data_IF_372479713315
#
_entry.id   IF_372479713315
#
_cell.length_a   1.000
_cell.length_b   1.000
_cell.length_c   1.000
_cell.angle_alpha   90.00
_cell.angle_beta   90.00
_cell.angle_gamma   90.00
#
_symmetry.space_group_name_H-M   'P 1'
#
loop_
_entity.id
_entity.type
_entity.pdbx_description
1 polymer ?
#
# COMPACT_ATOMS: atom_id res chain seq x y z
N UNK A 1 5.53 -12.43 1.19
CA UNK A 1 5.67 -12.27 -0.50
C UNK A 1 6.86 -11.67 -0.70
N UNK A 2 7.11 -11.92 -1.78
CA UNK A 2 7.74 -10.93 -2.91
C UNK A 2 7.44 -10.46 -4.24
N UNK A 3 7.41 -9.12 -4.24
CA UNK A 3 7.25 -8.52 -4.97
C UNK A 3 8.51 -7.66 -5.82
N UNK A 4 9.04 -7.69 -7.19
CA UNK A 4 10.43 -7.54 -7.23
C UNK A 4 10.25 -6.99 -8.36
N UNK A 5 9.20 -6.38 -9.23
CA UNK A 5 9.09 -5.14 -10.26
C UNK A 5 7.87 -4.44 -10.91
N UNK A 6 7.31 -3.72 -10.85
CA UNK A 6 6.31 -3.22 -10.86
C UNK A 6 6.33 -1.63 -11.36
N UNK A 7 6.37 -0.99 -12.56
CA UNK A 7 6.43 0.40 -12.49
C UNK A 7 5.92 1.16 -11.85
N UNK A 8 4.81 1.15 -11.27
CA UNK A 8 4.17 2.14 -10.43
C UNK A 8 3.48 1.14 -9.36
N UNK A 9 2.77 1.03 -8.75
CA UNK A 9 2.17 0.42 -7.31
C UNK A 9 2.31 -1.30 -7.57
N UNK A 10 2.57 -2.08 -6.53
CA UNK A 10 2.76 -3.16 -5.94
C UNK A 10 1.58 -4.15 -5.90
N UNK A 11 1.34 -3.06 -4.25
CA UNK A 11 0.07 -3.64 -4.11
C UNK A 11 -0.92 -2.62 -3.41
N UNK A 12 -2.34 -2.83 -4.23
CA UNK A 12 -3.50 -1.81 -3.85
C UNK A 12 -4.49 -2.05 -2.99
N UNK A 13 -4.83 -1.44 -1.81
CA UNK A 13 -5.40 -1.83 -0.80
C UNK A 13 -6.91 -0.67 -1.05
N UNK A 14 -7.65 -0.98 -2.10
CA UNK A 14 -9.08 0.26 -2.02
C UNK A 14 -10.33 -0.16 -1.74
N UNK A 15 -10.72 0.81 -2.49
CA UNK A 15 -12.74 0.43 -2.07
C UNK A 15 -13.23 -0.38 -0.89
N UNK A 16 -12.79 0.48 0.38
CA UNK A 16 -13.68 -0.45 1.33
C UNK A 16 -12.72 -1.50 1.95
N UNK A 17 -11.36 -1.73 1.25
CA UNK A 17 -11.00 -2.93 2.24
C UNK A 17 -10.69 -2.91 3.09
N UNK A 18 -10.86 -3.35 4.16
CA UNK A 18 -10.85 -3.72 5.81
C UNK A 18 -10.05 -4.46 6.32
N UNK A 19 -9.57 -4.52 7.36
CA UNK A 19 -9.21 -5.70 7.97
C UNK A 19 -8.00 -6.23 7.57
N UNK A 20 -6.60 -5.55 6.99
CA UNK A 20 -5.52 -6.03 6.20
C UNK A 20 -4.88 -5.83 6.52
N UNK A 21 -3.84 -7.42 6.77
CA UNK A 21 -2.43 -7.16 6.94
C UNK A 21 -1.71 -7.54 6.34
N UNK A 22 -0.13 -6.74 5.91
CA UNK A 22 0.50 -6.68 5.26
C UNK A 22 2.06 -7.20 5.96
N UNK A 23 2.77 -8.44 6.03
CA UNK A 23 3.90 -8.48 6.77
C UNK A 23 4.94 -9.38 6.33
N UNK A 24 5.94 -9.70 6.80
CA UNK A 24 7.02 -10.23 6.57
C UNK A 24 7.17 -10.99 5.03
N UNK A 25 6.89 -9.62 3.81
CA UNK A 25 7.26 -9.76 2.65
C UNK A 25 7.95 -8.48 2.06
N UNK A 26 8.27 -8.51 0.83
CA UNK A 26 9.48 -7.41 0.69
C UNK A 26 9.21 -6.83 -1.00
N UNK A 27 9.58 -5.68 -1.45
CA UNK A 27 8.34 -4.73 -2.19
C UNK A 27 9.87 -4.40 -2.63
N UNK A 28 10.33 -4.12 -3.74
CA UNK A 28 11.20 -3.66 -4.38
C UNK A 28 11.39 -3.18 -5.94
N UNK A 29 12.21 -2.55 -6.26
CA UNK A 29 12.36 -1.67 -7.85
C UNK A 29 10.98 -0.99 -8.20
N UNK A 30 10.15 -0.39 -7.39
CA UNK A 30 8.93 0.09 -8.18
C UNK A 30 8.90 1.67 -7.52
N UNK A 31 7.97 2.37 -7.80
CA UNK A 31 7.55 3.68 -7.57
C UNK A 31 7.08 3.44 -6.20
N UNK A 32 5.99 3.05 -5.78
CA UNK A 32 5.47 2.60 -4.71
C UNK A 32 5.11 1.14 -4.09
N UNK A 33 5.35 0.92 -3.08
CA UNK A 33 5.14 -0.20 -2.89
C UNK A 33 3.82 -0.50 -2.34
N UNK A 34 2.99 0.26 -1.15
CA UNK A 34 1.49 -0.49 -1.42
C UNK A 34 0.66 1.31 -1.29
N UNK A 35 -0.31 0.91 -2.37
CA UNK A 35 -1.38 2.03 -2.30
C UNK A 35 -2.58 2.15 -1.17
N UNK A 36 -2.73 2.77 -0.46
CA UNK A 36 -3.40 2.63 0.69
C UNK A 36 -4.79 3.47 0.44
N UNK A 37 -6.35 3.26 -0.16
CA UNK A 37 -7.00 4.43 -0.52
C UNK A 37 -6.49 5.15 -1.64
N UNK A 38 -7.72 5.28 -2.51
CA UNK A 38 -7.51 6.40 -3.57
C UNK A 38 -7.86 7.51 -2.87
N UNK A 39 -6.78 8.36 -4.05
CA UNK A 39 -7.14 9.85 -3.67
C UNK A 39 -8.41 10.32 -4.41
N UNK A 40 -9.17 11.28 -3.73
CA UNK A 40 -10.11 11.94 -4.58
C UNK A 40 -11.52 11.83 -3.71
N UNK A 41 -12.21 12.63 -3.83
CA UNK A 41 -13.42 12.57 -2.88
C UNK A 41 -14.75 12.07 -3.85
N UNK A 42 -14.26 10.62 -4.45
CA UNK A 42 -14.92 9.85 -5.48
C UNK A 42 -15.81 9.01 -4.64
N UNK A 43 -14.98 8.58 -4.19
CA UNK A 43 -15.33 7.89 -2.29
C UNK A 43 -14.68 7.79 -1.30
N UNK A 44 -15.17 8.23 -0.57
CA UNK A 44 -14.50 8.52 0.79
C UNK A 44 -14.57 7.32 1.88
N UNK A 45 -13.43 6.99 1.44
CA UNK A 45 -12.98 5.44 2.48
C UNK A 45 -12.44 5.84 3.84
N UNK A 46 -13.67 5.62 4.44
CA UNK A 46 -13.67 6.27 6.16
C UNK A 46 -13.06 4.71 7.00
N UNK A 47 -13.82 3.46 6.58
CA UNK A 47 -13.51 2.15 7.18
C UNK A 47 -12.51 1.41 6.69
N UNK A 48 -11.65 1.83 6.13
CA UNK A 48 -10.61 1.57 5.46
C UNK A 48 -9.73 1.21 6.84
N UNK A 49 -9.03 -0.14 7.05
CA UNK A 49 -7.59 -0.50 7.67
C UNK A 49 -6.84 -1.20 7.32
N UNK A 50 -5.38 -1.21 8.32
CA UNK A 50 -4.85 -1.80 7.36
C UNK A 50 -3.19 -2.11 8.70
N UNK A 51 -2.76 -2.83 8.66
CA UNK A 51 -1.66 -3.28 9.77
C UNK A 51 -0.33 -3.51 8.65
N UNK A 52 0.54 -3.13 9.06
CA UNK A 52 1.68 -3.20 7.96
C UNK A 52 3.19 -3.09 8.88
N UNK A 53 3.63 -4.72 9.18
CA UNK A 53 5.12 -4.54 10.00
C UNK A 53 5.90 -5.47 9.60
N UNK A 54 7.23 -5.43 10.02
CA UNK A 54 7.95 -6.45 9.62
C UNK A 54 7.97 -6.57 7.68
N UNK A 55 8.02 -5.81 7.06
CA UNK A 55 8.37 -5.97 5.79
C UNK A 55 9.39 -5.02 5.15
N UNK A 56 10.29 -5.40 4.09
CA UNK A 56 11.15 -5.02 3.80
C UNK A 56 10.77 -3.94 2.29
N UNK A 57 11.59 -2.98 2.28
CA UNK A 57 11.32 -2.07 1.50
C UNK A 57 12.69 -1.50 0.78
N UNK A 58 13.25 -1.86 -0.65
CA UNK A 58 14.25 -0.97 -1.26
C UNK A 58 13.88 -0.70 -2.30
N UNK A 59 14.70 0.14 -2.68
CA UNK A 59 14.62 0.30 -4.47
C UNK A 59 13.03 0.82 -5.07
N UNK A 60 12.72 1.74 -3.69
CA UNK A 60 11.28 2.53 -4.27
C UNK A 60 11.58 3.61 -4.38
N UNK A 61 11.41 4.31 -5.89
CA UNK A 61 11.60 5.88 -6.78
C UNK A 61 10.52 6.92 -5.94
N UNK A 62 9.57 6.80 -4.88
CA UNK A 62 8.56 7.18 -4.43
C UNK A 62 7.95 6.84 -3.29
N UNK A 63 6.89 5.79 -2.81
CA UNK A 63 6.80 5.56 -1.46
C UNK A 63 7.12 3.96 -0.70
N UNK A 64 6.78 3.37 0.30
CA UNK A 64 6.92 2.28 0.80
C UNK A 64 5.45 2.47 1.19
N UNK A 65 4.26 3.33 1.35
CA UNK A 65 2.99 3.23 1.59
C UNK A 65 2.50 4.55 1.21
N UNK A 66 1.74 4.74 0.07
CA UNK A 66 1.37 6.17 -0.49
C UNK A 66 -0.64 5.90 0.76
N UNK A 67 -0.47 6.63 1.27
CA UNK A 67 -1.97 6.82 2.01
C UNK A 67 -2.93 7.67 1.88
N UNK A 68 -4.04 7.50 1.57
CA UNK A 68 -4.92 8.25 1.55
C UNK A 68 -6.31 7.98 2.45
N UNK A 69 -6.07 8.58 3.36
CA UNK A 69 -7.31 8.66 4.62
C UNK A 69 -7.36 6.74 5.18
N UNK A 70 -8.33 6.55 6.05
CA UNK A 70 -8.29 5.64 6.74
C UNK A 70 -7.57 5.64 8.16
N UNK A 71 -7.31 3.93 8.16
CA UNK A 71 -6.35 4.17 9.75
C UNK A 71 -5.28 2.69 9.14
N UNK A 72 -3.83 3.51 9.79
CA UNK A 72 -2.32 3.08 9.15
C UNK A 72 -2.00 2.69 10.44
#
# INVERSE_FOLDING_TARGET
CVFEEYPLVELDVKRGSHHVTISWSRFENAQTAVLFGLAGDIIKETDQTLSVHHNYFASLSNDGILAHDGRL
#
